data_IF_375535541789
#
_entry.id   IF_375535541789
#
_cell.length_a   1.000
_cell.length_b   1.000
_cell.length_c   1.000
_cell.angle_alpha   90.00
_cell.angle_beta   90.00
_cell.angle_gamma   90.00
#
_symmetry.space_group_name_H-M   'P 1'
#
loop_
_entity.id
_entity.type
_entity.pdbx_description
1 polymer ?
#
# COMPACT_ATOMS: atom_id res chain seq x y z
N UNK A 1 -2.78 2.72 10.40
CA UNK A 1 -3.23 3.00 8.94
C UNK A 1 -3.10 2.06 8.00
N UNK A 2 -3.73 1.57 6.88
CA UNK A 2 -3.97 0.32 6.16
C UNK A 2 -4.25 0.74 4.34
N UNK A 3 -2.85 0.31 3.72
CA UNK A 3 -2.84 0.90 2.46
C UNK A 3 -2.63 -0.32 1.22
N UNK A 4 -3.87 -1.01 0.25
CA UNK A 4 -3.34 -2.03 -0.76
C UNK A 4 -2.49 -1.05 -1.94
N UNK A 5 -1.10 -1.53 -3.02
CA UNK A 5 -0.56 -1.43 -3.77
C UNK A 5 -1.18 -2.04 -4.67
N UNK A 6 -0.91 -1.67 -6.05
CA UNK A 6 -0.81 -1.85 -7.47
C UNK A 6 -0.11 -3.64 -7.58
N UNK A 7 -0.20 -4.17 -8.26
CA UNK A 7 0.73 -5.01 -9.03
C UNK A 7 2.32 -4.45 -9.14
N UNK A 8 3.35 -5.01 -9.09
CA UNK A 8 4.61 -4.29 -8.92
C UNK A 8 4.90 -3.38 -7.91
N UNK A 9 3.33 -3.03 -6.60
CA UNK A 9 3.78 -2.01 -5.78
C UNK A 9 3.98 -0.57 -6.41
N UNK A 10 3.69 -0.33 -7.22
CA UNK A 10 3.69 1.63 -7.99
C UNK A 10 2.89 2.08 -7.22
N UNK A 11 1.65 2.17 -7.15
CA UNK A 11 0.75 2.80 -6.70
C UNK A 11 0.01 2.30 -5.73
N UNK A 12 -0.87 3.21 -4.65
CA UNK A 12 -1.98 2.90 -3.96
C UNK A 12 -3.37 2.92 -4.96
N UNK A 13 -4.35 1.44 -4.63
CA UNK A 13 -5.25 1.01 -5.41
C UNK A 13 -6.02 0.80 -4.12
N UNK A 14 -6.02 0.85 -2.80
CA UNK A 14 -7.00 0.86 -2.00
C UNK A 14 -6.78 1.18 -0.58
N UNK A 15 -7.52 1.47 0.66
CA UNK A 15 -7.11 2.67 1.32
C UNK A 15 -7.99 2.27 2.82
N UNK A 16 -7.28 1.99 4.12
CA UNK A 16 -8.33 2.15 5.02
C UNK A 16 -8.73 3.01 5.07
N UNK A 17 -10.00 3.48 5.98
CA UNK A 17 -10.35 4.90 6.81
C UNK A 17 -9.50 5.53 7.15
N UNK A 18 -9.00 5.47 8.14
CA UNK A 18 -7.42 6.13 8.59
C UNK A 18 -6.63 6.73 7.35
N UNK A 19 -5.82 5.69 6.61
CA UNK A 19 -5.58 6.02 5.51
C UNK A 19 -6.37 7.60 4.94
N UNK A 20 -7.08 7.49 4.51
CA UNK A 20 -7.96 8.37 3.96
C UNK A 20 -7.72 9.75 4.56
N UNK A 21 -8.26 9.30 5.73
CA UNK A 21 -8.32 10.52 6.77
C UNK A 21 -6.80 11.63 6.79
N UNK A 22 -5.48 10.69 6.83
CA UNK A 22 -4.42 10.88 6.48
C UNK A 22 -3.94 11.80 5.22
N UNK A 23 -4.90 11.60 4.03
CA UNK A 23 -4.78 12.32 2.94
C UNK A 23 -4.15 11.53 1.79
N UNK A 24 -3.95 10.36 2.27
CA UNK A 24 -3.08 9.46 1.12
C UNK A 24 -4.66 9.27 -0.52
N UNK A 25 -3.98 9.46 -1.27
CA UNK A 25 -4.59 9.77 -2.16
C UNK A 25 -5.01 8.50 -2.82
N UNK A 26 -6.37 8.11 -3.72
CA UNK A 26 -6.25 6.95 -4.68
C UNK A 26 -5.27 6.98 -6.26
N UNK A 27 -4.37 6.15 -6.42
CA UNK A 27 -3.46 6.08 -7.74
C UNK A 27 -2.22 6.49 -7.25
N UNK A 28 -2.07 7.48 -6.07
CA UNK A 28 -0.43 7.91 -5.48
C UNK A 28 0.36 7.17 -6.03
N UNK A 29 1.94 7.22 -6.37
CA UNK A 29 2.27 6.45 -6.84
C UNK A 29 3.19 6.56 -5.25
N UNK A 30 3.85 5.61 -4.81
CA UNK A 30 4.46 5.35 -3.61
C UNK A 30 5.72 5.96 -3.53
N UNK A 31 6.56 6.06 -3.75
CA UNK A 31 7.62 6.63 -4.08
C UNK A 31 7.36 8.37 -3.65
N UNK A 32 6.25 8.64 -3.93
CA UNK A 32 5.42 10.10 -3.50
C UNK A 32 5.48 10.54 -1.72
N UNK A 33 4.54 9.63 -1.45
CA UNK A 33 4.47 9.53 0.10
C UNK A 33 4.88 8.48 0.70
N UNK A 34 6.19 8.26 0.27
CA UNK A 34 6.76 7.09 1.03
C UNK A 34 7.55 8.05 2.62
N UNK A 35 7.77 8.86 2.46
CA UNK A 35 7.92 9.62 4.02
C UNK A 35 6.74 9.65 5.03
N UNK A 36 5.84 9.57 4.36
CA UNK A 36 4.15 10.19 5.12
C UNK A 36 3.66 8.76 5.56
N UNK A 37 4.54 7.51 4.37
CA UNK A 37 3.78 6.35 5.33
C UNK A 37 4.43 5.97 6.48
N UNK A 38 6.31 6.22 6.33
CA UNK A 38 7.10 5.92 7.64
C UNK A 38 6.73 6.82 8.74
N UNK A 39 5.99 8.19 8.35
CA UNK A 39 5.59 8.83 9.78
C UNK A 39 4.88 8.45 10.49
N UNK A 40 3.81 7.88 9.68
CA UNK A 40 2.42 7.28 10.01
C UNK A 40 2.37 6.16 10.47
N UNK A 41 3.12 5.32 10.09
CA UNK A 41 2.86 3.80 10.25
C UNK A 41 2.27 3.34 9.70
N UNK A 42 2.33 3.26 8.01
CA UNK A 42 0.85 2.50 7.39
C UNK A 42 1.69 1.61 6.44
N UNK A 43 0.85 0.91 6.82
CA UNK A 43 1.04 -0.50 6.50
C UNK A 43 0.82 -0.95 5.08
N UNK A 44 1.73 -1.54 4.15
CA UNK A 44 1.23 -1.83 2.77
C UNK A 44 1.45 -2.88 2.33
N UNK A 45 -0.25 -3.42 1.42
CA UNK A 45 -0.07 -4.67 1.42
C UNK A 45 0.19 -4.93 -0.30
N UNK A 46 1.40 -5.99 -0.53
CA UNK A 46 1.26 -6.05 -2.27
C UNK A 46 -0.26 -6.81 -3.12
N UNK A 47 -0.73 -6.18 -3.84
CA UNK A 47 -1.88 -7.11 -4.63
C UNK A 47 -0.99 -7.51 -5.80
N UNK A 48 0.43 -8.06 -5.66
CA UNK A 48 1.30 -9.05 -6.41
C UNK A 48 0.01 -10.27 -6.71
N UNK A 49 -0.41 -10.69 -7.71
CA UNK A 49 -0.78 -11.72 -7.97
C UNK A 49 0.05 -12.98 -8.30
N UNK A 50 0.58 -13.77 -7.39
CA UNK A 50 1.17 -15.23 -7.55
C UNK A 50 0.61 -15.98 -8.35
N UNK A 51 0.49 -15.72 -9.38
CA UNK A 51 0.15 -17.08 -10.64
C UNK A 51 0.40 -18.14 -10.36
N UNK A 52 0.62 -18.96 -9.32
CA UNK A 52 1.86 -19.96 -8.08
C UNK A 52 0.96 -20.15 -6.98
N UNK A 53 0.50 -21.02 -6.90
CA UNK A 53 -0.59 -21.57 -5.94
C UNK A 53 -0.17 -21.35 -3.98
N UNK A 54 -0.72 -20.26 -3.78
CA UNK A 54 -0.70 -20.22 -2.41
C UNK A 54 0.30 -19.27 -1.54
N UNK A 55 0.71 -18.26 -2.15
CA UNK A 55 0.92 -16.50 -1.30
C UNK A 55 -0.04 -15.60 -1.64
N UNK A 56 -1.02 -15.39 -0.95
CA UNK A 56 -2.10 -14.09 -0.49
C UNK A 56 -0.84 -13.01 0.23
N UNK A 57 -0.24 -12.22 -0.19
CA UNK A 57 -0.22 -10.98 0.37
C UNK A 57 1.08 -10.73 1.12
N UNK A 58 2.43 -9.93 0.37
CA UNK A 58 3.60 -9.88 0.89
C UNK A 58 3.20 -8.87 2.06
N UNK A 59 3.58 -9.28 3.05
CA UNK A 59 3.89 -7.23 3.98
C UNK A 59 5.33 -6.72 4.04
N UNK A 60 5.08 -5.93 3.21
CA UNK A 60 6.49 -4.73 3.67
C UNK A 60 6.08 -3.82 5.20
N UNK A 61 7.11 -3.58 5.85
CA UNK A 61 6.60 -2.61 7.06
C UNK A 61 7.74 -1.44 6.06
N UNK A 62 7.09 -0.64 5.49
CA UNK A 62 8.08 0.78 4.58
C UNK A 62 8.23 2.08 5.88
#
# INVERSE_FOLDING_TARGET
>A
PIVVLSNNDGCVVARSREAKLLGIKMGVPVFQIKAEMQRHGILAFSSNYALTVGKYFRHHML
#
